data_IF_467787801364
#
_entry.id   IF_467787801364
#
_cell.length_a   1.000
_cell.length_b   1.000
_cell.length_c   1.000
_cell.angle_alpha   90.00
_cell.angle_beta   90.00
_cell.angle_gamma   90.00
#
_symmetry.space_group_name_H-M   'P 1'
#
loop_
_entity.id
_entity.type
_entity.pdbx_description
1 polymer ?
#
# COMPACT_ATOMS: atom_id res chain seq x y z
N UNK A 1 -31.73 -31.53 1.22
CA UNK A 1 -32.67 -30.73 0.64
C UNK A 1 -32.45 -29.05 0.88
N UNK A 2 -31.82 -28.99 -0.11
CA UNK A 2 -31.60 -27.56 0.21
C UNK A 2 -32.34 -26.43 -1.19
N UNK A 3 -33.07 -25.16 -0.57
CA UNK A 3 -33.57 -24.57 -1.49
C UNK A 3 -32.85 -23.48 -1.30
N UNK A 4 -32.80 -22.98 -2.62
CA UNK A 4 -32.04 -21.73 -3.13
C UNK A 4 -32.41 -20.40 -3.28
N UNK A 5 -32.53 -19.39 -2.87
CA UNK A 5 -32.38 -18.08 -2.97
C UNK A 5 -32.11 -17.47 -4.27
N UNK A 6 -32.41 -17.12 -4.81
CA UNK A 6 -32.47 -16.74 -6.75
C UNK A 6 -31.68 -15.28 -6.73
N UNK A 7 -31.17 -15.00 -5.62
CA UNK A 7 -29.61 -13.59 -5.65
C UNK A 7 -28.30 -14.51 -4.87
N UNK A 8 -27.82 -15.17 -5.81
CA UNK A 8 -26.44 -14.88 -5.21
C UNK A 8 -25.37 -14.08 -4.62
N UNK A 9 -25.88 -13.52 -3.45
CA UNK A 9 -25.29 -13.03 -3.07
C UNK A 9 -24.11 -13.94 -2.21
N UNK A 10 -23.19 -14.27 -2.87
CA UNK A 10 -22.04 -15.02 -1.41
C UNK A 10 -22.23 -13.77 -0.27
N UNK A 11 -22.14 -14.09 0.78
CA UNK A 11 -21.71 -13.62 1.84
C UNK A 11 -20.06 -14.02 1.68
N UNK A 12 -19.44 -12.92 1.10
CA UNK A 12 -17.83 -12.73 1.43
C UNK A 12 -18.10 -12.15 2.75
N UNK A 13 -17.49 -12.85 3.49
CA UNK A 13 -17.02 -12.33 4.87
C UNK A 13 -15.94 -11.30 4.79
N UNK A 14 -15.75 -10.39 3.59
CA UNK A 14 -15.05 -8.95 3.87
C UNK A 14 -15.28 -8.60 5.52
N UNK A 15 -13.91 -9.50 5.94
CA UNK A 15 -13.02 -8.70 6.94
C UNK A 15 -12.66 -7.05 5.79
N UNK A 16 -13.52 -6.43 6.80
CA UNK A 16 -13.30 -4.70 6.18
C UNK A 16 -11.51 -4.70 6.52
N UNK A 17 -11.03 -4.50 5.62
CA UNK A 17 -9.64 -4.59 5.45
C UNK A 17 -8.93 -3.07 5.94
N UNK A 18 -9.18 -3.04 7.39
CA UNK A 18 -8.64 -1.50 7.75
C UNK A 18 -7.96 -1.29 7.49
N UNK A 19 -7.45 0.27 6.09
CA UNK A 19 -6.50 1.07 6.47
C UNK A 19 -6.30 2.12 7.20
N UNK A 20 -5.04 1.98 8.10
CA UNK A 20 -4.52 2.75 8.86
C UNK A 20 -3.85 4.05 8.40
N UNK A 21 -3.82 5.03 9.06
CA UNK A 21 -3.19 6.09 8.50
C UNK A 21 -1.51 5.82 7.85
N UNK A 22 -1.18 6.63 6.88
CA UNK A 22 0.25 5.88 6.27
C UNK A 22 1.51 5.62 7.48
N UNK A 23 1.55 7.09 8.52
CA UNK A 23 2.55 7.06 9.65
C UNK A 23 2.54 6.44 10.40
N UNK A 24 1.07 5.61 11.41
CA UNK A 24 1.22 4.05 11.96
C UNK A 24 1.36 3.00 10.86
N UNK A 25 0.84 3.21 9.72
CA UNK A 25 1.29 1.54 8.71
C UNK A 25 2.70 1.67 8.33
N UNK A 26 3.94 2.60 8.47
CA UNK A 26 5.01 2.78 8.39
C UNK A 26 5.65 1.84 9.55
N UNK A 27 5.41 2.55 10.70
CA UNK A 27 5.93 2.46 12.44
C UNK A 27 5.06 0.77 12.83
N UNK A 28 3.96 0.64 12.57
CA UNK A 28 3.52 -0.80 12.71
C UNK A 28 2.77 -1.86 12.02
N UNK A 29 3.17 -1.54 11.01
CA UNK A 29 2.40 -2.10 10.02
C UNK A 29 2.49 -3.67 9.52
N UNK A 30 3.76 -3.84 10.08
CA UNK A 30 3.73 -5.26 9.51
C UNK A 30 3.74 -5.93 10.86
N UNK A 31 3.04 -7.51 11.21
CA UNK A 31 3.25 -7.90 12.23
C UNK A 31 3.99 -9.56 12.20
N UNK A 32 5.00 -9.86 12.92
CA UNK A 32 5.80 -10.96 13.01
C UNK A 32 4.87 -12.08 13.41
N UNK A 33 4.82 -13.00 12.17
CA UNK A 33 3.81 -13.98 12.19
C UNK A 33 4.79 -15.04 13.61
N UNK A 34 5.43 -15.35 14.02
CA UNK A 34 6.43 -16.31 15.19
C UNK A 34 5.78 -15.18 16.48
N UNK A 35 6.06 -13.95 16.43
CA UNK A 35 5.97 -13.38 18.02
C UNK A 35 4.83 -12.93 18.32
N UNK A 36 3.71 -12.24 16.81
CA UNK A 36 2.98 -11.72 16.64
C UNK A 36 3.43 -10.35 17.16
N UNK A 37 4.39 -9.23 17.39
CA UNK A 37 4.88 -8.25 17.28
C UNK A 37 4.58 -7.57 16.49
N UNK A 38 4.14 -6.30 16.12
CA UNK A 38 4.00 -4.90 15.26
C UNK A 38 5.29 -4.43 15.28
N UNK A 39 5.91 -4.26 14.39
CA UNK A 39 7.19 -3.94 13.74
C UNK A 39 7.21 -3.29 12.62
N UNK A 40 8.02 -2.10 12.58
CA UNK A 40 8.00 -0.84 11.30
C UNK A 40 8.28 -1.45 10.02
N UNK A 41 8.30 -0.92 8.85
CA UNK A 41 8.42 -1.16 7.93
C UNK A 41 10.13 -1.42 7.32
N UNK A 42 10.81 -0.54 8.17
CA UNK A 42 12.43 -0.64 8.66
C UNK A 42 12.63 -2.04 9.15
N UNK A 43 12.31 -2.17 10.26
CA UNK A 43 12.54 -3.09 11.73
C UNK A 43 12.01 -4.73 10.30
N UNK A 44 11.16 -4.64 9.86
CA UNK A 44 10.80 -5.81 8.94
C UNK A 44 11.26 -6.53 7.88
N UNK A 45 12.07 -5.36 7.30
CA UNK A 45 13.08 -5.54 6.80
C UNK A 45 14.28 -5.85 6.95
N UNK A 46 14.91 -5.26 8.09
CA UNK A 46 16.10 -5.36 8.80
C UNK A 46 16.24 -6.97 9.59
N UNK A 47 15.08 -7.40 9.66
CA UNK A 47 14.86 -9.16 10.45
C UNK A 47 14.67 -9.58 9.23
N UNK A 48 14.44 -9.51 7.90
CA UNK A 48 14.22 -10.26 6.83
C UNK A 48 13.15 -10.84 7.08
N UNK A 49 11.95 -10.12 7.71
CA UNK A 49 10.63 -10.76 7.20
C UNK A 49 9.82 -9.97 6.14
N UNK A 50 9.91 -8.66 5.54
CA UNK A 50 10.28 -8.56 4.62
C UNK A 50 11.41 -8.52 3.56
N UNK A 51 10.98 -9.09 2.51
CA UNK A 51 11.20 -8.82 1.04
C UNK A 51 11.42 -7.68 0.08
N UNK A 52 12.06 -6.84 0.24
CA UNK A 52 11.34 -5.19 -0.37
C UNK A 52 11.64 -5.36 -1.49
N UNK A 53 12.90 -5.40 -2.14
CA UNK A 53 13.12 -5.58 -3.95
C UNK A 53 11.93 -6.86 -4.57
N UNK A 54 11.37 -7.68 -3.80
CA UNK A 54 10.36 -8.60 -4.21
C UNK A 54 9.13 -8.73 -3.88
N UNK A 55 8.54 -7.66 -2.95
CA UNK A 55 7.37 -6.80 -2.51
C UNK A 55 7.08 -8.77 -2.31
N UNK A 56 7.67 -9.19 -1.34
CA UNK A 56 7.21 -10.32 -0.24
C UNK A 56 7.50 -10.68 1.02
N UNK A 57 6.52 -11.13 2.04
CA UNK A 57 7.06 -11.38 3.48
C UNK A 57 6.69 -13.10 3.58
N UNK A 58 8.33 -13.14 4.65
CA UNK A 58 8.76 -14.21 4.88
C UNK A 58 8.19 -14.78 6.36
N UNK A 59 7.26 -16.05 5.94
CA UNK A 59 7.03 -16.73 7.26
C UNK A 59 7.74 -18.12 7.61
N UNK A 60 7.93 -18.77 8.39
CA UNK A 60 8.49 -19.41 8.74
C UNK A 60 8.56 -21.06 7.97
N UNK A 61 7.26 -21.49 7.42
CA UNK A 61 6.97 -22.48 6.65
C UNK A 61 6.59 -22.08 5.06
N UNK A 62 6.34 -20.61 4.71
CA UNK A 62 5.95 -20.39 3.28
C UNK A 62 6.53 -18.45 2.97
N UNK A 63 6.37 -18.49 2.18
CA UNK A 63 6.25 -16.79 1.63
C UNK A 63 5.30 -16.78 0.48
N UNK A 64 4.43 -15.58 1.04
CA UNK A 64 3.67 -14.45 0.40
C UNK A 64 4.06 -13.19 -0.48
N UNK A 65 2.90 -12.99 -1.35
CA UNK A 65 3.33 -11.31 -1.87
C UNK A 65 2.27 -10.25 -1.09
N UNK A 66 2.51 -9.54 -0.46
CA UNK A 66 2.37 -8.30 -0.10
C UNK A 66 0.48 -8.16 0.48
N UNK A 67 -0.15 -8.57 -0.85
CA UNK A 67 -1.30 -9.12 -0.88
C UNK A 67 -2.40 -10.10 -0.07
N UNK A 68 -1.79 -10.98 -0.12
CA UNK A 68 -1.89 -12.02 0.49
C UNK A 68 -1.66 -12.37 2.06
N UNK A 69 -0.13 -11.48 2.38
CA UNK A 69 -0.04 -11.07 3.78
C UNK A 69 -1.38 -9.86 4.35
N UNK A 70 -1.53 -9.29 3.72
CA UNK A 70 -2.39 -8.44 4.27
C UNK A 70 -4.06 -9.32 4.48
N UNK A 71 -4.33 -10.02 3.78
CA UNK A 71 -5.58 -10.45 3.80
C UNK A 71 -5.70 -11.33 4.74
N UNK A 72 -4.26 -12.50 5.44
CA UNK A 72 -4.14 -12.60 6.58
C UNK A 72 -3.73 -11.75 7.97
N UNK A 73 -3.96 -10.49 7.82
CA UNK A 73 -3.38 -9.24 8.65
C UNK A 73 -2.31 -9.45 9.10
N UNK A 74 -0.97 -10.26 8.59
CA UNK A 74 0.38 -10.20 8.52
C UNK A 74 0.74 -8.57 8.16
N UNK A 75 0.49 -7.69 7.47
CA UNK A 75 0.75 -6.64 6.83
C UNK A 75 -0.34 -5.89 6.75
N UNK A 76 0.05 -4.42 6.85
CA UNK A 76 -1.28 -3.26 6.78
C UNK A 76 -1.56 -2.94 5.42
N UNK A 77 -2.42 -2.90 5.39
CA UNK A 77 -3.19 -2.69 3.54
C UNK A 77 -2.76 -1.71 3.20
N UNK A 78 -2.63 -0.58 3.88
CA UNK A 78 -2.11 0.42 3.25
C UNK A 78 -0.58 0.68 2.82
N UNK A 79 0.51 -0.47 3.29
CA UNK A 79 1.51 -0.96 2.96
C UNK A 79 1.48 -2.09 2.06
N UNK A 80 0.56 -2.73 1.83
CA UNK A 80 0.28 -3.70 0.82
C UNK A 80 0.12 -3.15 -0.60
N UNK A 81 -1.15 -2.39 -0.55
CA UNK A 81 -1.62 -1.45 -1.62
C UNK A 81 -0.67 -0.11 -2.50
N UNK A 82 0.56 0.30 -1.35
CA UNK A 82 1.20 1.36 -1.57
C UNK A 82 2.64 0.92 -2.42
N UNK A 83 3.20 0.12 -1.46
CA UNK A 83 4.72 -0.39 -2.03
C UNK A 83 5.10 -0.65 -3.38
N UNK A 84 3.73 -2.42 -4.14
CA UNK A 84 4.01 -2.58 -5.11
C UNK A 84 3.49 -0.97 -6.26
N UNK A 85 3.32 0.09 -5.78
CA UNK A 85 3.22 1.24 -7.09
C UNK A 85 4.93 2.31 -6.83
N UNK A 86 5.44 1.94 -6.18
CA UNK A 86 6.63 2.34 -5.74
C UNK A 86 6.81 3.46 -4.93
N UNK A 87 7.69 4.20 -4.90
CA UNK A 87 8.27 5.06 -4.17
C UNK A 87 8.54 6.41 -4.97
N UNK A 88 8.27 7.41 -4.24
CA UNK A 88 8.95 9.27 -4.98
C UNK A 88 10.57 9.09 -4.53
N UNK A 89 11.11 9.23 -6.17
CA UNK A 89 12.84 9.69 -5.84
C UNK A 89 12.97 10.89 -4.84
N UNK A 90 13.85 11.13 -3.84
CA UNK A 90 14.24 12.14 -3.45
C UNK A 90 14.46 13.51 -3.84
N UNK A 91 15.12 13.22 -4.67
CA UNK A 91 15.37 14.26 -5.56
C UNK A 91 14.98 14.73 -6.68
N UNK A 92 15.03 14.03 -7.89
CA UNK A 92 13.81 14.56 -8.74
C UNK A 92 11.85 14.52 -8.75
N UNK A 93 11.47 13.50 -7.48
CA UNK A 93 10.35 13.65 -7.32
C UNK A 93 9.22 13.18 -8.18
N UNK A 94 10.15 11.96 -9.23
CA UNK A 94 9.21 10.88 -10.31
C UNK A 94 9.37 9.55 -9.41
N UNK A 95 8.01 9.03 -9.52
CA UNK A 95 7.87 8.30 -8.84
C UNK A 95 8.80 7.00 -9.90
N UNK A 96 9.14 5.98 -8.65
CA UNK A 96 10.09 4.67 -9.13
C UNK A 96 9.72 3.91 -8.58
N UNK A 97 10.23 2.60 -9.18
CA UNK A 97 9.59 1.38 -8.18
C UNK A 97 10.60 0.98 -7.17
N UNK A 98 9.78 0.36 -6.79
CA UNK A 98 11.02 0.23 -5.20
C UNK A 98 12.13 -0.92 -5.38
N UNK A 99 12.33 -1.55 -6.48
CA UNK A 99 13.28 -2.31 -7.05
C UNK A 99 14.54 -1.19 -7.90
N UNK A 100 13.74 -0.11 -8.18
CA UNK A 100 14.94 1.07 -9.03
C UNK A 100 14.85 1.96 -7.32
N UNK A 101 14.65 2.11 -6.82
CA UNK A 101 14.85 2.55 -5.60
C UNK A 101 16.21 2.05 -4.69
N UNK A 102 16.37 0.65 -4.77
CA UNK A 102 17.28 -0.11 -4.12
C UNK A 102 18.48 0.01 -5.17
N UNK A 103 18.29 -0.35 -6.45
CA UNK A 103 19.36 -0.13 -7.74
C UNK A 103 19.67 1.43 -7.35
N UNK A 104 19.15 2.27 -7.09
CA UNK A 104 19.57 3.58 -7.20
C UNK A 104 20.36 3.95 -5.48
N UNK A 105 20.75 3.13 -4.64
CA UNK A 105 20.69 3.30 -3.34
C UNK A 105 19.45 4.09 -2.13
N UNK A 106 18.46 4.05 -2.84
CA UNK A 106 17.81 5.04 -1.84
C UNK A 106 17.06 4.35 -0.81
N UNK A 107 16.90 2.94 -1.00
CA UNK A 107 16.24 2.42 0.01
C UNK A 107 17.51 1.25 -0.24
N UNK A 108 17.88 0.63 0.98
CA UNK A 108 18.80 -0.31 1.76
C UNK A 108 18.20 -1.63 1.88
N UNK A 109 18.30 -2.64 1.04
CA UNK A 109 17.04 -3.74 0.82
C UNK A 109 17.82 -5.03 1.86
N UNK A 110 18.67 -4.92 2.75
CA UNK A 110 19.03 -5.46 4.18
C UNK A 110 18.77 -4.50 5.21
N UNK A 111 18.67 -3.21 5.70
CA UNK A 111 18.49 -2.86 6.57
C UNK A 111 17.20 -2.04 6.90
N UNK A 112 16.68 -1.97 5.43
CA UNK A 112 15.34 -1.03 5.25
C UNK A 112 15.79 0.48 5.51
N UNK A 113 16.90 1.06 5.81
CA UNK A 113 17.19 2.48 5.83
C UNK A 113 16.73 2.94 3.92
N UNK A 114 16.50 4.32 4.24
CA UNK A 114 16.63 5.30 3.38
C UNK A 114 17.53 6.55 2.59
N UNK A 115 17.99 6.21 2.21
CA UNK A 115 19.05 7.87 2.24
C UNK A 115 18.65 8.52 0.74
N UNK A 116 18.95 9.64 0.68
CA UNK A 116 19.24 11.08 -0.47
C UNK A 116 20.41 9.78 -1.53
N UNK A 117 20.02 9.57 -2.50
CA UNK A 117 21.49 9.17 -3.24
C UNK A 117 22.57 9.71 -3.34
N UNK A 118 22.53 11.44 -3.52
CA UNK A 118 23.31 12.30 -3.79
C UNK A 118 24.25 12.60 -2.64
N UNK A 119 23.22 13.23 -1.55
CA UNK A 119 23.96 13.59 -0.52
C UNK A 119 24.28 13.15 0.48
N UNK A 120 23.90 11.44 0.90
CA UNK A 120 23.60 10.38 1.34
C UNK A 120 22.92 10.45 2.94
N UNK A 121 22.26 11.57 2.93
CA UNK A 121 21.62 11.98 4.03
C UNK A 121 20.26 10.94 3.89
N UNK A 122 20.35 10.80 5.60
CA UNK A 122 19.17 9.69 5.91
C UNK A 122 18.12 10.32 5.84
N UNK A 123 16.86 9.68 5.07
CA UNK A 123 15.47 10.05 5.36
C UNK A 123 14.62 9.38 5.59
N UNK A 124 13.19 9.59 5.75
CA UNK A 124 12.28 8.88 6.77
C UNK A 124 11.54 7.95 5.36
N UNK A 125 11.37 6.95 5.37
CA UNK A 125 10.03 6.09 4.65
C UNK A 125 8.76 7.16 4.14
N UNK A 126 7.79 7.98 5.23
CA UNK A 126 7.06 8.55 4.79
C UNK A 126 7.45 9.81 3.67
N UNK A 127 8.84 10.25 3.77
CA UNK A 127 9.29 11.29 2.44
C UNK A 127 8.94 10.34 1.23
N UNK A 128 9.15 9.12 0.93
CA UNK A 128 9.24 8.34 -0.18
C UNK A 128 8.15 8.00 -0.72
N UNK A 129 7.60 8.00 0.67
CA UNK A 129 6.01 6.91 0.24
C UNK A 129 4.82 8.08 0.25
N UNK A 130 4.71 8.88 1.04
CA UNK A 130 3.71 9.82 1.06
C UNK A 130 3.19 10.12 -0.16
N UNK A 131 4.44 10.72 -1.19
CA UNK A 131 3.49 11.63 -2.50
C UNK A 131 2.80 10.24 -3.50
N UNK A 132 3.52 9.24 -3.23
CA UNK A 132 3.23 8.06 -4.24
C UNK A 132 1.46 7.46 -4.00
N UNK A 133 1.24 7.46 -2.25
CA UNK A 133 0.02 7.19 -1.32
C UNK A 133 -1.10 8.66 -1.61
N UNK A 134 -0.56 9.84 -1.83
CA UNK A 134 -1.38 10.88 -1.79
C UNK A 134 -2.16 10.83 -3.60
N UNK A 135 -1.30 10.54 -4.81
CA UNK A 135 -1.94 10.40 -5.46
C UNK A 135 -2.66 9.00 -5.80
N UNK A 136 -2.84 8.07 -4.94
CA UNK A 136 -4.10 7.18 -5.15
C UNK A 136 -4.93 7.48 -4.37
N UNK A 137 -4.66 8.06 -3.49
CA UNK A 137 -6.29 8.97 -2.51
C UNK A 137 -7.09 10.01 -3.13
N UNK A 138 -5.92 10.64 -4.20
CA UNK A 138 -6.61 11.91 -4.70
C UNK A 138 -6.98 11.54 -6.68
N UNK A 139 -6.76 10.47 -6.55
CA UNK A 139 -7.31 9.90 -8.17
C UNK A 139 -8.62 9.24 -7.97
N UNK A 140 -8.83 9.28 -6.41
CA UNK A 140 -10.67 8.52 -6.09
C UNK A 140 -11.05 9.47 -5.06
N UNK A 141 -12.41 9.98 -5.54
CA UNK A 141 -13.03 10.93 -4.35
C UNK A 141 -13.56 9.96 -3.33
N UNK A 142 -12.79 10.69 -2.28
CA UNK A 142 -12.79 9.89 -0.91
C UNK A 142 -14.24 10.13 -0.58
N UNK A 143 -15.61 9.48 -0.29
CA UNK A 143 -16.60 9.20 0.37
C UNK A 143 -16.49 8.82 1.43
N UNK A 144 -16.65 9.49 2.57
CA UNK A 144 -16.24 8.73 4.65
C UNK A 144 -17.45 7.83 4.95
N UNK A 145 -18.30 8.12 4.30
CA UNK A 145 -19.63 7.08 4.77
C UNK A 145 -19.63 5.76 4.06
N UNK A 146 -19.00 5.63 3.02
CA UNK A 146 -19.95 4.83 2.18
C UNK A 146 -18.69 3.45 1.44
N UNK A 147 -17.20 3.69 1.93
CA UNK A 147 -15.97 2.74 2.29
C UNK A 147 -15.47 2.42 0.48
N UNK A 148 -15.83 2.74 -0.12
CA UNK A 148 -15.46 2.61 -1.56
C UNK A 148 -15.01 3.64 -2.95
N UNK A 149 -14.37 3.97 -3.28
CA UNK A 149 -13.45 4.91 -4.32
C UNK A 149 -14.28 5.04 -5.65
N UNK A 150 -15.30 5.45 -6.31
CA UNK A 150 -15.81 5.80 -7.35
C UNK A 150 -14.42 6.71 -8.26
N UNK A 151 -13.73 6.48 -9.72
CA UNK A 151 -13.47 6.44 -10.22
C UNK A 151 -14.00 7.95 -11.59
N UNK A 152 -12.84 8.96 -11.43
CA UNK A 152 -13.83 10.13 -11.88
C UNK A 152 -14.00 10.07 -13.73
N UNK A 153 -14.19 8.86 -14.45
CA UNK A 153 -14.03 8.55 -15.30
C UNK A 153 -15.77 8.13 -15.50
N UNK A 154 -16.43 8.91 -14.59
CA UNK A 154 -17.98 9.37 -14.60
C UNK A 154 -18.59 10.39 -14.58
N UNK A 155 -17.85 11.41 -14.65
CA UNK A 155 -18.20 12.75 -14.41
C UNK A 155 -18.74 13.56 -15.56
N UNK A 156 -18.11 12.85 -16.56
CA UNK A 156 -18.41 13.83 -18.16
C UNK A 156 -19.51 13.08 -19.05
N UNK A 157 -20.22 13.09 -18.61
CA UNK A 157 -22.38 13.09 -18.95
C UNK A 157 -23.06 13.79 -18.44
N UNK A 158 -23.37 14.84 -18.16
CA UNK A 158 -24.64 15.33 -19.11
C UNK A 158 -24.68 17.00 -18.61
N UNK A 159 -24.68 17.95 -19.82
CA UNK A 159 -25.39 19.26 -19.79
C UNK A 159 -25.15 19.72 -21.23
N UNK A 160 -24.43 19.12 -22.48
CA UNK A 160 -25.22 19.84 -23.50
C UNK A 160 -26.21 19.63 -23.56
N UNK A 161 -27.37 20.95 -23.12
CA UNK A 161 -28.03 21.26 -24.26
C UNK A 161 -29.76 21.67 -23.80
N UNK A 162 -30.25 22.82 -24.11
CA UNK A 162 -31.05 23.44 -23.75
C UNK A 162 -31.11 24.57 -23.13
N UNK A 163 -30.64 26.40 -23.41
CA UNK A 163 -32.16 26.44 -24.47
C UNK A 163 -31.30 27.85 -25.28
N UNK A 164 -31.31 27.58 -26.90
CA UNK A 164 -31.97 29.06 -27.29
C UNK A 164 -32.92 29.41 -27.15
N UNK A 165 -33.34 30.64 -26.64
CA UNK A 165 -34.34 31.59 -26.94
C UNK A 165 -33.81 32.90 -26.36
#
# INVERSE_FOLDING_TARGET
LASVDRKGKQLTKSYAVFRSDLAHALAKGVVDPTTGERLSLEDAIKSRLIDIGNLVLWHPDSSMDLAQAANVGLIDVTLAEVLPKGVCHPVTGERISTKRAIELKIINARTGEVHNPYSNERLTWLSIVKPVYASLVMEGVYDPRKGYAVPLSRAFVSYTHLQAI
#
